data_IF_745102016663
#
_entry.id   IF_745102016663
#
_cell.length_a   1.000
_cell.length_b   1.000
_cell.length_c   1.000
_cell.angle_alpha   90.00
_cell.angle_beta   90.00
_cell.angle_gamma   90.00
#
_symmetry.space_group_name_H-M   'P 1'
#
loop_
_entity.id
_entity.type
_entity.pdbx_description
1 polymer ?
#
# COMPACT_ATOMS: atom_id res chain seq x y z
N UNK A 1 -3.30 21.95 -14.70
CA UNK A 1 -2.92 21.48 -14.45
C UNK A 1 -3.13 20.03 -13.70
N UNK A 2 -1.85 19.33 -13.48
CA UNK A 2 -2.27 17.65 -13.41
C UNK A 2 -2.90 17.41 -12.34
N UNK A 3 -2.77 18.17 -10.94
CA UNK A 3 -3.14 18.01 -9.54
C UNK A 3 -4.51 18.61 -9.67
N UNK A 4 -5.43 18.70 -10.43
CA UNK A 4 -6.57 18.70 -10.88
C UNK A 4 -7.42 17.71 -10.96
N UNK A 5 -6.65 16.62 -11.57
CA UNK A 5 -7.06 15.23 -11.78
C UNK A 5 -7.16 14.56 -10.44
N UNK A 6 -6.59 14.95 -9.34
CA UNK A 6 -6.83 14.33 -8.42
C UNK A 6 -8.71 14.38 -8.07
N UNK A 7 -9.14 15.46 -8.20
CA UNK A 7 -10.55 15.83 -7.37
C UNK A 7 -11.14 14.63 -8.10
N UNK A 8 -11.05 14.32 -9.45
CA UNK A 8 -11.99 13.18 -9.96
C UNK A 8 -11.83 11.58 -9.64
N UNK A 9 -10.71 11.53 -8.46
CA UNK A 9 -10.28 10.61 -7.79
C UNK A 9 -8.92 9.43 -8.65
N UNK A 10 -8.41 10.46 -9.16
CA UNK A 10 -7.15 9.90 -9.79
C UNK A 10 -6.03 10.13 -9.12
N UNK A 11 -5.43 9.13 -9.01
CA UNK A 11 -3.45 9.25 -8.19
C UNK A 11 -2.70 10.27 -8.98
N UNK A 12 -2.25 11.42 -8.71
CA UNK A 12 -1.39 12.08 -9.29
C UNK A 12 -0.25 12.07 -8.51
N UNK A 13 1.27 11.67 -8.80
CA UNK A 13 1.96 11.92 -8.38
C UNK A 13 3.15 13.43 -9.14
N UNK A 14 3.22 14.14 -7.88
CA UNK A 14 3.97 15.81 -8.33
C UNK A 14 5.63 15.47 -8.28
N UNK A 15 6.66 15.08 -8.91
CA UNK A 15 7.69 14.79 -8.50
C UNK A 15 8.34 16.09 -8.25
N UNK A 16 8.21 16.79 -8.18
CA UNK A 16 8.86 18.38 -8.30
C UNK A 16 7.23 19.22 -7.71
N UNK A 17 7.27 19.74 -6.73
CA UNK A 17 6.08 20.78 -6.02
C UNK A 17 6.48 21.99 -6.24
N UNK A 18 8.16 22.48 -6.30
CA UNK A 18 8.19 23.53 -6.52
C UNK A 18 8.06 24.32 -7.71
N UNK A 19 7.80 23.54 -8.92
CA UNK A 19 7.58 24.12 -10.67
C UNK A 19 6.38 24.82 -10.40
N UNK A 20 5.96 25.06 -9.47
CA UNK A 20 4.94 26.41 -9.33
C UNK A 20 5.34 27.63 -8.70
N UNK A 21 6.22 27.62 -8.61
CA UNK A 21 7.35 28.47 -7.11
C UNK A 21 7.31 29.74 -7.83
N UNK A 22 7.21 29.63 -9.20
CA UNK A 22 6.95 30.91 -9.58
C UNK A 22 6.29 32.09 -10.48
N UNK A 23 5.03 31.23 -9.87
CA UNK A 23 3.53 32.06 -10.62
C UNK A 23 2.85 31.65 -9.98
N UNK A 24 2.74 30.83 -8.43
CA UNK A 24 2.05 30.10 -7.69
C UNK A 24 2.43 29.86 -6.58
N UNK A 25 3.42 30.12 -5.93
CA UNK A 25 4.24 29.17 -4.65
C UNK A 25 3.45 28.60 -3.64
N UNK A 26 2.44 29.24 -3.74
CA UNK A 26 1.40 28.54 -2.75
C UNK A 26 0.61 28.03 -3.06
N UNK A 27 0.55 27.27 -4.09
CA UNK A 27 -0.37 26.65 -5.15
C UNK A 27 -0.89 25.47 -3.83
N UNK A 28 0.08 24.68 -4.24
CA UNK A 28 -0.18 22.86 -3.37
C UNK A 28 -0.72 23.20 -1.76
N UNK A 29 -0.58 24.63 -0.88
CA UNK A 29 -0.76 24.52 0.22
C UNK A 29 -2.72 25.13 0.09
N UNK A 30 -3.00 26.08 -0.68
CA UNK A 30 -4.12 26.41 -1.38
C UNK A 30 -5.03 25.32 -1.87
N UNK A 31 -4.47 24.82 -2.75
CA UNK A 31 -5.17 23.51 -3.10
C UNK A 31 -5.57 22.34 -2.18
N UNK A 32 -4.61 22.01 -1.34
CA UNK A 32 -4.76 21.40 0.09
C UNK A 32 -5.96 21.85 1.30
N UNK A 33 -6.20 22.79 0.98
CA UNK A 33 -6.88 23.74 1.95
C UNK A 33 -8.31 23.31 1.07
N UNK A 34 -8.66 23.45 -0.08
CA UNK A 34 -9.93 23.20 -1.13
C UNK A 34 -10.24 22.31 -1.05
N UNK A 35 -9.64 20.97 -0.87
CA UNK A 35 -9.41 19.55 -1.15
C UNK A 35 -10.05 19.00 0.08
N UNK A 36 -10.56 18.28 0.05
CA UNK A 36 -10.44 17.63 1.54
C UNK A 36 -9.99 15.83 1.57
N UNK A 37 -8.48 15.98 2.06
CA UNK A 37 -7.77 14.45 2.01
C UNK A 37 -8.76 13.17 1.94
N UNK A 38 -8.70 12.62 1.17
CA UNK A 38 -9.61 11.02 1.29
C UNK A 38 -9.28 10.51 3.17
N UNK A 39 -9.85 9.98 3.75
CA UNK A 39 -9.62 9.41 5.14
C UNK A 39 -8.85 8.65 4.77
N UNK A 40 -7.89 8.06 6.21
CA UNK A 40 -7.26 7.12 6.18
C UNK A 40 -7.07 6.87 7.50
N UNK A 41 -7.56 5.48 8.16
CA UNK A 41 -7.67 4.62 8.97
C UNK A 41 -6.71 3.65 9.05
N UNK A 42 -5.37 3.51 9.67
CA UNK A 42 -4.08 2.94 9.99
C UNK A 42 -4.50 2.38 10.94
N UNK A 43 -4.43 0.61 11.00
CA UNK A 43 -4.42 -0.25 11.82
C UNK A 43 -2.88 -1.12 11.55
N UNK A 44 -2.39 -0.83 12.72
CA UNK A 44 -0.54 -1.37 12.92
C UNK A 44 -0.79 -2.34 13.75
N UNK A 45 0.25 -3.04 13.62
CA UNK A 45 0.70 -4.33 15.01
C UNK A 45 0.89 -5.38 14.55
N UNK A 46 1.48 -6.07 15.55
CA UNK A 46 2.28 -7.75 15.09
C UNK A 46 1.41 -8.75 14.00
N UNK A 47 2.22 -9.72 13.37
CA UNK A 47 1.55 -10.63 13.02
C UNK A 47 0.79 -11.67 13.89
N UNK A 48 -0.43 -12.11 13.47
CA UNK A 48 -1.18 -12.86 14.29
C UNK A 48 -2.24 -12.05 15.39
N UNK A 49 -1.84 -11.03 15.01
CA UNK A 49 -2.77 -9.69 16.04
C UNK A 49 -4.54 -9.78 15.88
N UNK A 50 -4.67 -10.18 15.01
CA UNK A 50 -6.48 -10.17 14.34
C UNK A 50 -6.28 -9.11 13.69
N UNK A 51 -5.62 -7.97 13.02
CA UNK A 51 -5.66 -6.93 12.62
C UNK A 51 -6.36 -6.47 11.19
N UNK A 52 -6.30 -7.95 10.50
CA UNK A 52 -6.67 -8.05 9.11
C UNK A 52 -8.16 -8.06 9.22
N UNK A 53 -8.64 -9.19 10.08
CA UNK A 53 -10.20 -9.21 10.28
C UNK A 53 -10.70 -7.90 11.05
N UNK A 54 -10.24 -7.02 11.63
CA UNK A 54 -10.98 -5.96 12.27
C UNK A 54 -10.64 -4.80 11.23
N UNK A 55 -9.37 -4.86 10.72
CA UNK A 55 -9.31 -3.83 9.25
C UNK A 55 -10.26 -4.68 8.14
N UNK A 56 -10.72 -5.35 7.63
CA UNK A 56 -11.19 -5.72 7.03
C UNK A 56 -12.90 -5.62 7.05
N UNK A 57 -13.41 -6.16 8.22
CA UNK A 57 -14.31 -5.42 8.98
C UNK A 57 -15.07 -3.54 9.01
N UNK A 58 -13.86 -3.35 9.54
CA UNK A 58 -14.00 -1.93 9.53
C UNK A 58 -14.55 -1.57 8.19
N UNK A 59 -13.58 -1.55 7.30
CA UNK A 59 -13.25 -1.06 5.52
C UNK A 59 -14.86 -1.62 5.21
N UNK A 60 -15.33 -2.67 5.33
CA UNK A 60 -16.83 -3.20 4.96
C UNK A 60 -17.82 -2.26 5.82
N UNK A 61 -17.76 -2.16 6.82
CA UNK A 61 -19.22 -0.86 7.68
C UNK A 61 -18.92 0.19 7.42
N UNK A 62 -17.64 0.82 7.25
CA UNK A 62 -17.08 2.77 6.48
C UNK A 62 -17.60 2.48 5.25
N UNK A 63 -17.78 1.70 3.84
CA UNK A 63 -17.84 1.09 2.61
C UNK A 63 -16.41 2.17 2.35
N UNK A 64 -15.09 1.94 2.94
CA UNK A 64 -13.72 2.18 2.23
C UNK A 64 -13.54 1.04 1.51
N UNK A 65 -11.93 1.60 0.76
CA UNK A 65 -11.24 0.92 0.66
C UNK A 65 -10.51 -0.31 1.53
N UNK A 66 -10.29 -1.70 1.54
CA UNK A 66 -9.27 -1.93 2.56
C UNK A 66 -7.85 -2.54 1.85
N UNK A 67 -6.63 -2.31 2.21
CA UNK A 67 -5.33 -2.29 1.92
C UNK A 67 -4.73 -3.49 3.34
N UNK A 68 -4.50 -4.44 2.94
CA UNK A 68 -3.58 -5.89 3.35
C UNK A 68 -2.23 -5.47 2.90
N UNK A 69 -1.36 -4.73 3.27
CA UNK A 69 -0.04 -4.34 2.98
C UNK A 69 0.74 -5.22 3.04
N UNK A 70 0.57 -6.76 3.87
CA UNK A 70 0.93 -8.31 4.05
C UNK A 70 0.66 -8.84 2.76
N UNK A 71 -0.26 -8.12 2.27
CA UNK A 71 -0.48 -9.22 1.61
C UNK A 71 0.69 -8.94 -0.25
N UNK A 72 1.31 -7.71 -0.14
CA UNK A 72 1.56 -7.15 -0.87
C UNK A 72 2.94 -7.90 -1.12
N UNK A 73 3.95 -8.19 0.55
CA UNK A 73 5.13 -8.31 0.26
C UNK A 73 4.77 -10.32 0.18
N UNK A 74 3.75 -10.72 0.34
CA UNK A 74 3.66 -12.02 0.33
C UNK A 74 3.67 -12.67 -0.90
N UNK A 75 2.65 -11.56 -1.88
CA UNK A 75 2.90 -11.52 -3.31
C UNK A 75 4.51 -11.40 -4.19
N UNK A 76 4.82 -10.50 -3.56
CA UNK A 76 6.58 -10.24 -4.15
C UNK A 76 7.37 -11.76 -3.94
N UNK A 77 7.55 -12.62 -2.39
CA UNK A 77 8.20 -13.02 -2.21
C UNK A 77 7.39 -14.60 -3.26
N UNK A 78 6.27 -14.79 -3.67
CA UNK A 78 5.56 -15.97 -4.06
C UNK A 78 6.10 -15.37 -5.83
N UNK A 79 5.90 -14.56 -6.26
CA UNK A 79 6.62 -14.04 -7.90
C UNK A 79 8.46 -14.18 -7.83
N UNK A 80 8.96 -14.16 -6.64
CA UNK A 80 10.68 -14.46 -6.64
C UNK A 80 10.93 -15.90 -6.49
N UNK A 81 9.68 -16.04 -5.58
CA UNK A 81 10.47 -17.74 -5.55
C UNK A 81 9.93 -18.33 -7.30
N UNK A 82 8.43 -18.43 -7.61
CA UNK A 82 8.33 -18.55 -8.71
C UNK A 82 9.51 -18.48 -10.23
N UNK A 83 10.12 -17.57 -10.19
CA UNK A 83 11.42 -16.98 -11.06
C UNK A 83 12.42 -17.75 -11.14
N UNK A 84 12.75 -18.32 -8.91
CA UNK A 84 13.91 -18.92 -9.07
C UNK A 84 15.11 -17.77 -8.11
N UNK A 85 14.33 -16.65 -7.98
CA UNK A 85 14.98 -15.58 -7.60
C UNK A 85 15.24 -15.26 -6.19
N UNK A 86 16.34 -15.23 -5.49
CA UNK A 86 16.83 -15.67 -3.95
C UNK A 86 16.22 -14.47 -3.36
N UNK A 87 15.58 -14.93 -2.28
CA UNK A 87 14.77 -13.55 -1.32
C UNK A 87 15.39 -12.54 -0.87
N UNK A 88 16.98 -12.71 -0.63
CA UNK A 88 18.14 -11.92 -0.51
C UNK A 88 18.77 -11.50 -1.40
N UNK A 89 18.45 -11.24 -2.57
CA UNK A 89 18.88 -10.50 -3.32
C UNK A 89 18.09 -9.63 -3.92
N UNK A 90 18.32 -8.03 -3.15
CA UNK A 90 17.64 -7.15 -2.85
C UNK A 90 17.23 -6.46 -4.23
N UNK A 91 18.02 -6.37 -5.56
CA UNK A 91 18.04 -5.90 -6.19
C UNK A 91 17.04 -6.39 -7.44
N UNK A 92 17.31 -7.45 -7.37
CA UNK A 92 16.25 -8.42 -8.37
C UNK A 92 14.33 -8.41 -7.63
N UNK A 93 14.58 -8.79 -6.36
CA UNK A 93 13.61 -8.43 -5.47
C UNK A 93 12.62 -7.09 -5.94
N UNK A 94 13.64 -6.41 -5.87
CA UNK A 94 12.98 -4.54 -5.98
C UNK A 94 12.13 -4.37 -6.87
N UNK A 95 12.86 -5.15 -8.90
CA UNK A 95 12.77 -5.33 -9.85
C UNK A 95 11.46 -5.85 -10.05
N UNK A 96 11.34 -6.92 -9.17
CA UNK A 96 9.94 -8.25 -9.18
C UNK A 96 8.38 -6.92 -8.71
N UNK A 97 8.78 -6.54 -7.79
CA UNK A 97 8.24 -5.32 -7.01
C UNK A 97 7.64 -4.49 -7.32
N UNK A 98 8.65 -3.73 -8.16
CA UNK A 98 8.24 -2.65 -8.82
C UNK A 98 7.27 -2.48 -9.96
N UNK A 99 7.89 -3.79 -10.44
CA UNK A 99 6.70 -4.56 -11.90
C UNK A 99 5.65 -5.33 -11.72
N UNK A 100 5.12 -5.68 -10.06
CA UNK A 100 4.55 -6.76 -10.02
C UNK A 100 2.87 -6.73 -10.46
N UNK A 101 2.47 -7.22 -11.07
CA UNK A 101 1.33 -7.61 -12.11
C UNK A 101 -0.32 -7.88 -10.85
N UNK A 102 0.11 -7.09 -9.90
CA UNK A 102 -1.21 -7.63 -8.60
C UNK A 102 -2.16 -6.86 -9.05
N UNK A 103 -3.41 -7.51 -8.48
CA UNK A 103 -4.56 -7.01 -8.33
C UNK A 103 -5.21 -7.65 -7.70
N UNK A 104 -6.07 -7.06 -6.79
CA UNK A 104 -7.26 -7.05 -5.18
C UNK A 104 -8.51 -6.88 -6.21
N UNK A 105 -9.34 -7.52 -6.32
CA UNK A 105 -10.42 -8.02 -6.55
C UNK A 105 -11.51 -8.58 -5.79
N UNK A 106 -12.13 -7.60 -4.80
CA UNK A 106 -12.73 -7.95 -3.60
C UNK A 106 -11.61 -9.36 -2.85
N UNK A 107 -12.14 -9.47 -2.14
CA UNK A 107 -11.26 -10.92 -1.34
C UNK A 107 -10.31 -12.07 -2.53
N UNK A 108 -10.27 -11.60 -3.50
CA UNK A 108 -9.83 -12.06 -4.76
C UNK A 108 -8.16 -11.63 -4.44
N UNK A 109 -6.92 -12.22 -4.71
CA UNK A 109 -5.12 -11.82 -5.34
C UNK A 109 -5.43 -12.33 -6.32
N UNK A 110 -5.08 -11.65 -7.40
CA UNK A 110 -4.43 -11.89 -8.68
C UNK A 110 -3.36 -11.27 -8.67
N UNK A 111 -2.30 -12.59 -9.50
CA UNK A 111 -0.86 -12.45 -9.75
C UNK A 111 -0.69 -12.78 -11.49
N UNK A 112 -0.68 -11.98 -12.56
CA UNK A 112 -1.23 -11.88 -14.09
C UNK A 112 -1.91 -12.83 -14.39
N UNK A 113 -3.08 -12.15 -13.75
CA UNK A 113 -4.25 -12.59 -13.78
C UNK A 113 -4.64 -14.24 -13.43
N UNK A 114 -3.93 -14.78 -12.47
CA UNK A 114 -3.86 -15.74 -12.06
C UNK A 114 -4.62 -15.62 -10.23
N UNK A 115 -5.32 -16.54 -9.97
CA UNK A 115 -6.35 -16.19 -8.22
C UNK A 115 -4.44 -17.11 -7.54
N UNK A 116 -4.57 -16.20 -6.63
CA UNK A 116 -2.76 -16.62 -5.70
C UNK A 116 -3.62 -16.78 -4.31
N UNK A 117 -4.53 -16.16 -3.92
CA UNK A 117 -4.92 -16.17 -2.39
C UNK A 117 -4.84 -17.22 -1.38
N UNK A 118 -5.33 -18.95 -1.87
CA UNK A 118 -4.21 -19.45 -1.10
C UNK A 118 -2.63 -19.75 -1.16
N UNK A 119 -1.78 -19.41 -2.11
CA UNK A 119 -1.05 -19.65 -1.90
C UNK A 119 0.13 -18.07 -1.66
N UNK A 120 -0.49 -17.58 -1.30
CA UNK A 120 0.30 -16.35 -0.51
C UNK A 120 0.02 -16.77 1.10
N UNK A 121 -0.82 -16.91 1.33
CA UNK A 121 -1.10 -17.76 2.64
C UNK A 121 -0.19 -19.08 2.91
N UNK A 122 -0.03 -19.44 2.58
CA UNK A 122 1.40 -20.72 2.86
C UNK A 122 2.39 -20.07 3.51
N UNK A 123 3.37 -21.08 4.65
CA UNK A 123 4.32 -20.92 5.40
C UNK A 123 5.40 -20.60 4.95
N UNK A 124 5.66 -20.72 3.10
CA UNK A 124 6.66 -20.42 2.44
C UNK A 124 6.42 -18.90 2.10
N UNK A 125 5.43 -18.44 1.81
CA UNK A 125 5.38 -16.86 1.23
C UNK A 125 5.31 -16.01 2.49
N UNK A 126 4.97 -16.64 3.65
CA UNK A 126 4.52 -16.24 5.02
C UNK A 126 6.06 -15.34 5.76
N UNK A 127 7.00 -16.82 5.80
CA UNK A 127 8.29 -16.54 5.82
C UNK A 127 9.39 -15.53 4.79
N UNK A 128 8.90 -16.04 3.73
CA UNK A 128 9.49 -15.06 2.85
C UNK A 128 9.03 -13.50 2.60
N UNK A 129 7.98 -13.05 2.98
CA UNK A 129 7.72 -12.02 2.97
C UNK A 129 8.12 -10.97 3.86
N UNK A 130 8.31 -11.50 4.99
CA UNK A 130 9.03 -11.03 5.92
C UNK A 130 10.45 -11.06 5.66
N UNK A 131 11.06 -11.88 4.78
CA UNK A 131 13.02 -11.67 4.58
C UNK A 131 12.80 -10.34 3.71
N UNK A 132 11.66 -10.00 2.36
CA UNK A 132 11.49 -9.05 1.55
C UNK A 132 11.19 -8.10 2.27
N UNK A 133 10.08 -7.96 2.84
CA UNK A 133 10.09 -6.86 3.67
C UNK A 133 11.26 -6.37 4.70
N UNK A 134 11.89 -6.90 4.83
CA UNK A 134 13.26 -6.16 5.48
C UNK A 134 13.99 -5.23 4.35
N UNK A 135 13.93 -5.62 3.17
CA UNK A 135 14.97 -4.86 2.03
C UNK A 135 14.53 -3.52 1.75
N UNK A 136 15.22 -2.53 2.21
CA UNK A 136 14.73 -1.04 1.90
C UNK A 136 14.65 -0.82 0.17
N UNK A 137 15.16 -1.71 -0.43
CA UNK A 137 14.59 -0.95 -1.88
C UNK A 137 13.14 -2.02 -2.13
N UNK A 138 12.87 -2.96 -1.47
CA UNK A 138 11.66 -3.63 -2.03
C UNK A 138 10.78 -2.54 -1.13
N UNK A 139 10.72 -2.27 -0.40
CA UNK A 139 10.17 -1.12 0.31
C UNK A 139 9.71 0.05 -0.06
N UNK A 140 10.35 0.93 -1.00
CA UNK A 140 11.00 2.06 -1.42
C UNK A 140 9.72 1.20 -2.60
N UNK A 141 10.04 0.76 -3.52
CA UNK A 141 9.34 -0.25 -4.76
C UNK A 141 7.72 0.15 -4.61
N UNK A 142 7.45 -0.58 -3.81
CA UNK A 142 6.27 -0.75 -2.95
C UNK A 142 5.20 -0.05 -1.94
N UNK A 143 6.24 1.30 -1.40
CA UNK A 143 5.73 2.50 -1.34
C UNK A 143 4.62 3.65 -1.76
N UNK A 144 5.16 4.11 -2.98
CA UNK A 144 3.85 4.58 -4.01
C UNK A 144 2.92 3.77 -4.22
N UNK A 145 2.99 2.40 -4.30
CA UNK A 145 1.68 1.45 -5.34
C UNK A 145 0.83 1.34 -3.25
N UNK A 146 1.49 1.11 -2.09
CA UNK A 146 0.27 1.24 -1.37
C UNK A 146 -0.13 2.65 -1.16
N UNK A 147 0.32 3.70 -1.22
CA UNK A 147 -0.41 5.08 -1.38
C UNK A 147 -1.32 5.17 -2.74
N UNK A 148 -1.23 4.25 -3.45
CA UNK A 148 -2.43 4.61 -4.68
C UNK A 148 -3.85 4.23 -4.31
N UNK A 149 -3.64 3.06 -2.64
CA UNK A 149 -4.90 2.24 -2.42
C UNK A 149 -5.47 3.65 -1.74
N UNK A 150 -5.31 4.89 -1.83
CA UNK A 150 -5.88 6.11 -1.17
C UNK A 150 -6.81 6.83 -2.07
N UNK A 151 -8.08 6.38 -2.17
CA UNK A 151 -9.06 6.16 -3.01
C UNK A 151 -10.12 6.78 -2.20
N UNK A 152 -11.52 7.52 -3.05
CA UNK A 152 -12.34 7.92 -2.26
C UNK A 152 -13.38 6.35 -2.10
N UNK A 153 -14.25 6.18 -1.55
CA UNK A 153 -14.83 7.19 -0.31
C UNK A 153 -13.70 7.52 0.91
N UNK A 154 -12.70 6.39 1.39
CA UNK A 154 -11.95 6.37 2.37
C UNK A 154 -11.02 5.02 2.56
N UNK A 155 -9.69 4.77 3.07
CA UNK A 155 -8.95 3.48 2.64
C UNK A 155 -8.63 2.95 4.74
N UNK A 156 -8.86 1.82 4.71
CA UNK A 156 -8.41 1.25 6.06
C UNK A 156 -6.84 0.30 5.56
N UNK A 157 -6.04 0.89 5.84
CA UNK A 157 -5.12 -0.22 5.83
C UNK A 157 -4.27 -0.59 6.94
N UNK A 158 -3.57 -2.27 6.33
CA UNK A 158 -3.37 -2.40 7.60
C UNK A 158 -2.17 -2.95 7.46
N UNK A 159 -1.18 -2.78 8.54
CA UNK A 159 0.26 -3.61 8.09
C UNK A 159 0.84 -3.09 9.91
N UNK A 160 2.73 -2.88 9.40
CA UNK A 160 3.70 -2.91 10.75
C UNK A 160 3.88 -1.45 10.36
N UNK A 161 3.33 -0.70 9.74
CA UNK A 161 3.95 0.92 9.77
C UNK A 161 3.02 1.72 8.84
N UNK A 162 1.54 1.34 8.42
CA UNK A 162 0.78 1.90 7.72
C UNK A 162 0.69 3.21 8.24
N UNK A 163 0.05 3.45 9.45
CA UNK A 163 0.02 4.90 9.98
C UNK A 163 1.70 6.09 10.53
N UNK A 164 2.85 5.24 10.65
CA UNK A 164 4.13 5.92 10.63
C UNK A 164 4.88 6.26 9.48
N UNK A 165 4.78 5.27 7.95
CA UNK A 165 5.48 5.07 7.23
C UNK A 165 4.83 5.50 6.07
N UNK A 166 3.51 5.05 5.75
CA UNK A 166 3.21 4.64 4.16
C UNK A 166 2.26 6.40 4.43
N UNK A 167 1.34 6.21 5.78
CA UNK A 167 0.49 7.18 5.59
C UNK A 167 0.02 7.95 6.82
N UNK A 168 1.50 8.89 7.35
CA UNK A 168 1.83 9.47 8.52
C UNK A 168 0.76 10.39 8.52
N UNK A 169 0.23 11.13 7.90
CA UNK A 169 -1.37 12.00 7.67
C UNK A 169 -2.74 11.18 8.17
N UNK A 170 -2.31 10.00 8.40
CA UNK A 170 -4.09 9.02 8.97
C UNK A 170 -4.35 9.91 10.03
N UNK A 171 -5.08 10.15 9.66
CA UNK A 171 -5.99 10.94 11.08
C UNK A 171 -6.18 9.89 12.37
N UNK A 172 -6.52 8.97 12.13
CA UNK A 172 -6.75 7.80 12.88
C UNK A 172 -5.73 6.52 12.54
N UNK A 173 -5.00 6.53 13.80
CA UNK A 173 -3.93 5.47 13.78
C UNK A 173 -4.26 4.47 15.36
N UNK A 174 -4.74 3.34 15.17
CA UNK A 174 -4.57 2.02 15.55
C UNK A 174 -2.96 1.52 16.07
N UNK A 175 -2.81 0.51 17.36
CA UNK A 175 -1.94 0.14 17.21
C UNK A 175 -2.74 -1.48 17.46
N UNK A 176 -2.97 -2.71 17.08
CA UNK A 176 -3.47 -4.13 18.08
C UNK A 176 -2.12 -4.46 18.39
N UNK A 177 -2.37 -4.63 20.05
CA UNK A 177 -1.33 -5.94 20.62
C UNK A 177 -2.15 -7.07 20.74
N UNK A 178 -1.53 -8.04 20.80
CA UNK A 178 -2.27 -9.80 21.02
C UNK A 178 -2.56 -9.41 22.40
#
# INVERSE_FOLDING_TARGET
>A
CFSLATLGGAYVRINDPKCVNKTFPEYFQTFAGITRPVPVLAIDGPSASGKGTVAARVAAALGFEHLDSGALYRIVALAALEKGVALDDEAAVAAIAAALPARFEGDRVLLDGRDVGDEIRSEACSVGASRVAALPAVREALFWRQRAYRRGPGLVGEGRDIGSVIFPDARIKIFLTA
#
